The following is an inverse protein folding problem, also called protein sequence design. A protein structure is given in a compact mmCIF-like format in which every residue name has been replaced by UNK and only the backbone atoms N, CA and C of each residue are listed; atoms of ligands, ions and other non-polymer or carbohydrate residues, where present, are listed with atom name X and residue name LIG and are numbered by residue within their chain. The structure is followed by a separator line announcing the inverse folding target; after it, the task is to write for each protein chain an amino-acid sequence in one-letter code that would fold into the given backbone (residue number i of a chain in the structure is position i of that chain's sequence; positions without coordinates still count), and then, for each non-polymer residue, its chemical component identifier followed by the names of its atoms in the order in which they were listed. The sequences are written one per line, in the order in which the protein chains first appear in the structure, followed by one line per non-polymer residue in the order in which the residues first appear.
data_IF_902147723657
#
_entry.id   IF_902147723657
#
_cell.length_a   1.000
_cell.length_b   1.000
_cell.length_c   1.000
_cell.angle_alpha   90.00
_cell.angle_beta   90.00
_cell.angle_gamma   90.00
#
_symmetry.space_group_name_H-M   'P 1'
#
loop_
_entity.id
_entity.type
_entity.pdbx_description
1 polymer ?
#
# COMPACT_ATOMS: atom_id res chain seq x y z
N UNK A 1 31.33 3.56 21.74
CA UNK A 1 32.68 4.64 20.84
C UNK A 1 31.20 5.72 20.52
N UNK A 2 31.38 6.80 21.66
CA UNK A 2 30.64 8.42 21.29
C UNK A 2 31.08 8.78 20.20
N UNK A 3 30.12 9.14 19.27
CA UNK A 3 29.89 9.74 18.12
C UNK A 3 29.36 11.59 18.05
N UNK A 4 30.02 12.68 18.15
CA UNK A 4 29.41 13.76 17.89
C UNK A 4 28.06 13.58 16.48
N UNK A 5 26.99 13.90 16.73
CA UNK A 5 26.05 14.56 15.56
C UNK A 5 25.62 15.38 16.09
N UNK A 6 24.85 16.28 14.86
CA UNK A 6 24.20 17.22 14.48
C UNK A 6 22.30 16.84 14.98
N UNK A 7 21.76 17.62 16.00
CA UNK A 7 20.27 16.91 16.08
C UNK A 7 19.10 17.67 14.72
N UNK A 8 18.05 16.84 14.35
CA UNK A 8 17.82 17.65 13.16
C UNK A 8 16.91 18.67 13.58
N UNK A 9 16.46 18.32 14.71
CA UNK A 9 15.48 19.41 15.40
C UNK A 9 15.53 20.92 15.85
N UNK A 10 17.15 20.83 16.34
CA UNK A 10 17.24 22.18 16.98
C UNK A 10 18.80 22.58 16.10
N UNK A 11 19.23 21.79 15.83
CA UNK A 11 20.83 22.01 15.09
C UNK A 11 21.97 21.91 15.74
N UNK A 12 22.10 21.41 17.54
CA UNK A 12 22.13 21.76 18.08
C UNK A 12 23.60 20.09 18.18
N UNK A 13 24.95 20.00 18.31
CA UNK A 13 25.88 18.97 18.37
C UNK A 13 25.47 17.92 19.87
N UNK A 14 25.56 17.12 19.86
CA UNK A 14 25.74 16.01 20.81
C UNK A 14 25.80 14.90 20.62
N UNK A 15 26.11 14.27 21.84
CA UNK A 15 26.50 13.21 21.62
C UNK A 15 26.05 11.87 21.77
N UNK A 16 26.17 11.33 20.42
CA UNK A 16 25.25 10.21 20.47
C UNK A 16 25.72 8.90 20.89
N UNK A 17 24.63 8.14 22.02
CA UNK A 17 24.48 7.00 22.39
C UNK A 17 24.74 5.67 21.34
N UNK A 18 23.97 5.68 20.76
CA UNK A 18 23.73 5.01 19.72
C UNK A 18 23.78 5.73 18.23
N UNK A 19 24.09 4.76 16.93
CA UNK A 19 24.55 5.25 15.62
C UNK A 19 22.97 5.69 15.36
N UNK A 20 21.96 5.25 15.15
CA UNK A 20 20.56 5.95 15.00
C UNK A 20 20.19 6.90 15.60
N UNK A 21 20.76 7.66 16.85
CA UNK A 21 20.28 8.98 17.59
C UNK A 21 20.20 10.05 16.70
N UNK A 22 19.18 10.48 16.30
CA UNK A 22 18.85 11.81 15.23
C UNK A 22 18.89 12.88 16.10
N UNK A 23 18.32 13.05 17.43
CA UNK A 23 17.93 13.91 18.32
C UNK A 23 18.68 14.19 19.66
N UNK A 24 19.31 15.51 20.25
CA UNK A 24 19.75 15.56 21.66
C UNK A 24 19.02 15.46 22.62
N UNK A 25 18.03 14.69 22.76
CA UNK A 25 16.84 14.76 23.90
C UNK A 25 15.59 14.52 23.67
N UNK A 26 14.85 13.73 24.51
CA UNK A 26 13.48 13.25 24.12
C UNK A 26 12.51 14.66 23.77
N UNK A 27 12.82 15.91 24.35
CA UNK A 27 12.08 17.48 23.90
C UNK A 27 12.25 17.20 22.87
N UNK A 28 13.19 17.06 21.96
CA UNK A 28 13.23 17.55 20.35
C UNK A 28 13.17 16.25 20.02
N UNK A 29 12.56 14.82 20.36
CA UNK A 29 12.08 13.94 19.80
C UNK A 29 10.69 14.01 19.56
N UNK A 30 10.22 14.32 20.67
CA UNK A 30 8.80 15.15 20.96
C UNK A 30 8.11 16.21 20.19
N UNK A 31 9.13 17.16 19.34
CA UNK A 31 8.90 18.13 18.95
C UNK A 31 8.78 17.93 17.58
N UNK A 32 9.89 17.24 16.96
CA UNK A 32 9.73 16.39 16.14
C UNK A 32 8.78 15.44 15.46
N UNK A 33 7.86 14.63 16.45
CA UNK A 33 6.65 13.99 16.12
C UNK A 33 5.75 15.09 16.00
N UNK A 34 5.51 16.02 17.10
CA UNK A 34 4.54 17.03 16.89
C UNK A 34 4.48 17.74 15.24
N UNK A 35 5.30 18.08 14.97
CA UNK A 35 5.72 18.76 13.49
C UNK A 35 5.32 18.32 12.79
N UNK A 36 5.67 16.45 12.18
CA UNK A 36 4.95 15.61 11.73
C UNK A 36 3.71 15.56 11.68
N UNK A 37 2.57 15.49 12.74
CA UNK A 37 1.36 15.39 12.54
C UNK A 37 0.32 16.52 12.62
N UNK A 38 1.11 17.41 12.97
CA UNK A 38 1.11 19.28 12.46
C UNK A 38 0.71 18.98 10.58
N UNK A 39 1.70 18.78 10.34
CA UNK A 39 1.85 18.80 8.97
C UNK A 39 0.88 17.82 8.26
N UNK A 40 0.13 16.43 8.55
CA UNK A 40 -0.45 15.77 8.28
C UNK A 40 -1.95 16.70 8.33
N UNK A 41 -2.50 17.15 9.23
CA UNK A 41 -3.46 18.17 9.41
C UNK A 41 -3.65 19.50 8.63
N UNK A 42 -2.53 19.75 7.53
CA UNK A 42 -2.67 20.66 6.08
C UNK A 42 -2.06 19.86 5.00
N UNK A 43 -1.72 18.48 5.04
CA UNK A 43 -1.93 18.02 3.98
C UNK A 43 -3.28 18.01 3.55
N UNK A 44 -3.42 18.16 2.14
CA UNK A 44 -4.59 18.59 1.09
C UNK A 44 -5.22 16.99 1.72
N UNK A 45 -6.38 17.31 2.00
CA UNK A 45 -7.44 15.89 2.27
C UNK A 45 -6.82 15.19 1.29
N UNK A 46 -6.68 13.75 1.79
CA UNK A 46 -6.24 12.56 0.93
C UNK A 46 -6.81 12.95 -0.23
N UNK A 47 -6.58 12.89 -0.98
CA UNK A 47 -7.58 13.00 -2.60
C UNK A 47 -8.33 11.94 -2.72
N UNK A 48 -9.57 11.78 -2.60
CA UNK A 48 -10.71 11.05 -2.34
C UNK A 48 -10.04 9.36 -3.45
N UNK A 49 -9.27 8.67 -2.87
CA UNK A 49 -9.18 7.53 -3.12
C UNK A 49 -9.67 7.00 -4.15
N UNK A 50 -9.25 7.38 -5.51
CA UNK A 50 -9.73 7.30 -7.05
C UNK A 50 -10.70 5.73 -6.32
N UNK A 51 -12.05 6.04 -6.43
CA UNK A 51 -12.92 5.12 -6.51
C UNK A 51 -12.48 3.78 -7.41
N UNK A 52 -11.80 2.71 -7.23
CA UNK A 52 -11.03 1.89 -7.87
C UNK A 52 -12.23 1.05 -8.88
N UNK A 53 -13.06 1.22 -9.58
CA UNK A 53 -13.89 0.74 -10.29
C UNK A 53 -13.32 -1.06 -11.04
N UNK A 54 -13.73 -2.19 -10.60
CA UNK A 54 -13.45 -3.28 -11.14
C UNK A 54 -14.63 -3.67 -11.93
N UNK A 55 -14.21 -4.09 -13.12
CA UNK A 55 -15.14 -4.55 -14.47
C UNK A 55 -15.46 -5.57 -14.43
N UNK A 56 -16.45 -6.57 -14.50
CA UNK A 56 -17.19 -7.70 -14.58
C UNK A 56 -16.97 -8.36 -16.13
N UNK A 57 -16.95 -7.01 -17.31
CA UNK A 57 -16.17 -7.62 -18.42
C UNK A 57 -15.18 -7.35 -18.66
N UNK A 58 -13.59 -6.86 -17.66
CA UNK A 58 -12.39 -7.13 -17.95
C UNK A 58 -12.24 -8.74 -17.35
N UNK A 59 -13.09 -8.85 -16.07
CA UNK A 59 -12.45 -10.08 -15.35
C UNK A 59 -13.08 -11.22 -16.76
N UNK A 60 -14.03 -11.20 -17.59
CA UNK A 60 -14.25 -12.08 -18.13
C UNK A 60 -13.34 -12.57 -19.31
N UNK A 61 -12.77 -11.18 -19.69
CA UNK A 61 -11.83 -11.63 -20.76
C UNK A 61 -10.12 -11.74 -20.24
N UNK A 62 -10.00 -11.61 -18.84
CA UNK A 62 -8.93 -12.04 -17.97
C UNK A 62 -8.95 -13.56 -17.77
N UNK A 63 -10.48 -14.40 -17.32
CA UNK A 63 -10.52 -16.01 -17.33
C UNK A 63 -10.67 -16.53 -19.23
N UNK A 64 -11.35 -15.62 -20.04
CA UNK A 64 -10.41 -16.27 -21.84
C UNK A 64 -9.55 -15.96 -21.76
N UNK A 65 -8.40 -15.16 -21.39
CA UNK A 65 -7.52 -14.84 -21.88
C UNK A 65 -6.02 -16.12 -21.13
N UNK A 66 -6.37 -16.63 -20.32
CA UNK A 66 -5.81 -17.08 -19.54
C UNK A 66 -6.42 -18.90 -19.65
N UNK A 67 -7.62 -19.32 -20.33
CA UNK A 67 -8.21 -20.16 -20.04
C UNK A 67 -8.67 -20.89 -19.30
N UNK A 68 -8.93 -20.34 -17.91
CA UNK A 68 -9.52 -20.67 -16.07
C UNK A 68 -11.00 -20.20 -16.52
N UNK A 69 -11.23 -20.73 -15.16
CA UNK A 69 -12.51 -20.67 -14.58
C UNK A 69 -12.95 -20.05 -13.49
N UNK A 70 -14.09 -19.76 -12.81
CA UNK A 70 -14.02 -19.33 -11.61
C UNK A 70 -13.85 -19.90 -10.31
N UNK A 71 -13.37 -21.00 -10.43
CA UNK A 71 -12.98 -21.93 -9.23
C UNK A 71 -11.59 -21.82 -9.32
N UNK A 72 -10.45 -21.82 -10.34
CA UNK A 72 -9.55 -21.34 -10.27
C UNK A 72 -9.23 -20.11 -9.45
N UNK A 73 -9.78 -19.16 -10.35
CA UNK A 73 -9.58 -17.74 -10.06
C UNK A 73 -10.93 -16.87 -9.56
N UNK A 74 -11.37 -16.77 -8.31
CA UNK A 74 -11.95 -15.79 -8.17
C UNK A 74 -11.97 -14.53 -8.25
N UNK A 75 -12.96 -14.17 -8.30
CA UNK A 75 -13.28 -12.62 -8.78
C UNK A 75 -12.99 -11.83 -7.61
N UNK A 76 -13.15 -11.95 -6.74
CA UNK A 76 -12.21 -11.14 -5.86
C UNK A 76 -10.71 -11.16 -5.46
N UNK A 77 -10.15 -12.35 -5.95
CA UNK A 77 -8.45 -12.55 -5.99
C UNK A 77 -8.56 -11.82 -7.10
N UNK A 78 -8.79 -12.20 -8.30
CA UNK A 78 -8.37 -10.81 -9.35
C UNK A 78 -8.62 -9.43 -8.93
N UNK A 79 -9.70 -8.99 -8.21
CA UNK A 79 -10.02 -7.10 -7.86
C UNK A 79 -8.48 -7.04 -6.82
N UNK A 80 -8.08 -7.81 -5.75
CA UNK A 80 -7.14 -7.98 -5.56
C UNK A 80 -5.30 -8.00 -6.29
N UNK A 81 -5.73 -8.67 -7.36
CA UNK A 81 -4.47 -8.79 -8.00
C UNK A 81 -4.09 -7.09 -8.93
N UNK A 82 -5.55 -6.62 -9.61
CA UNK A 82 -5.33 -5.53 -10.49
C UNK A 82 -5.38 -4.12 -9.31
N UNK A 83 -5.44 -4.55 -8.20
CA UNK A 83 -5.62 -3.19 -7.03
C UNK A 83 -3.71 -2.88 -6.79
N UNK A 84 -3.24 -4.18 -6.75
CA UNK A 84 -1.40 -4.12 -6.81
C UNK A 84 -0.97 -3.80 -7.58
N UNK A 85 -1.29 -3.62 -9.32
CA UNK A 85 -0.61 -3.10 -10.02
C UNK A 85 -0.71 -1.20 -10.16
N UNK A 86 0.21 -1.48 -11.17
CA UNK A 86 0.21 0.14 -11.31
C UNK A 86 -0.25 0.86 -12.44
N UNK A 87 -1.09 1.72 -11.89
CA UNK A 87 -2.16 2.30 -13.24
C UNK A 87 -1.34 2.64 -14.77
N UNK A 88 -0.07 2.72 -14.65
CA UNK A 88 0.66 2.84 -16.28
C UNK A 88 0.81 1.12 -16.72
N UNK A 89 0.38 0.29 -15.98
CA UNK A 89 0.53 -1.39 -16.42
C UNK A 89 -0.25 -1.37 -17.78
N UNK A 90 -0.41 -1.91 -18.85
CA UNK A 90 -1.19 -2.34 -20.27
C UNK A 90 -2.25 -3.65 -19.15
N UNK A 91 -2.81 -3.78 -19.78
CA UNK A 91 -4.23 -5.28 -19.45
C UNK A 91 -3.30 -6.26 -19.33
N UNK A 92 -1.90 -6.82 -20.26
CA UNK A 92 -1.74 -8.21 -20.73
C UNK A 92 -0.62 -7.82 -19.70
N UNK A 93 0.08 -7.35 -19.17
CA UNK A 93 0.87 -7.24 -17.79
C UNK A 93 0.44 -7.24 -16.34
N UNK A 94 -1.03 -6.77 -16.44
CA UNK A 94 -1.95 -7.20 -15.19
C UNK A 94 -2.22 -8.46 -15.68
N UNK A 95 -2.60 -8.95 -16.58
CA UNK A 95 -2.91 -10.67 -16.20
C UNK A 95 -1.89 -11.47 -15.81
N UNK A 96 -1.14 -11.12 -16.64
CA UNK A 96 0.46 -11.59 -15.91
C UNK A 96 0.77 -12.14 -14.74
N UNK A 97 0.48 -10.03 -14.20
CA UNK A 97 0.98 -10.34 -12.71
C UNK A 97 -0.31 -11.13 -11.94
N UNK A 98 -1.32 -11.07 -12.48
CA UNK A 98 -2.72 -11.95 -11.51
C UNK A 98 -2.41 -13.59 -10.87
N UNK A 99 -2.00 -13.82 -12.81
CA UNK A 99 -1.66 -15.20 -12.53
C UNK A 99 0.18 -16.09 -12.11
N UNK A 100 1.49 -14.92 -12.01
CA UNK A 100 2.27 -14.97 -11.64
C UNK A 100 1.57 -14.89 -9.71
N UNK A 101 0.76 -14.18 -9.43
CA UNK A 101 0.43 -13.84 -7.81
C UNK A 101 -0.27 -15.37 -7.42
N UNK A 102 -1.20 -15.82 -8.18
CA UNK A 102 -1.60 -17.30 -7.85
C UNK A 102 -1.16 -18.22 -7.71
N UNK A 103 0.01 -18.38 -8.24
CA UNK A 103 0.97 -19.21 -8.72
C UNK A 103 1.83 -19.42 -6.93
N UNK A 104 1.65 -18.00 -6.41
CA UNK A 104 2.80 -18.09 -5.10
C UNK A 104 1.44 -18.13 -4.22
N UNK A 105 1.64 -19.21 -3.15
CA UNK A 105 1.13 -19.06 -1.97
C UNK A 105 0.89 -17.57 -0.94
N UNK A 106 0.34 -16.49 -1.61
CA UNK A 106 0.15 -15.22 -1.03
C UNK A 106 -1.02 -14.93 -0.20
N UNK A 107 -2.09 -16.33 -0.29
CA UNK A 107 -3.09 -16.18 0.73
C UNK A 107 -3.20 -15.92 1.81
N UNK A 108 -2.18 -15.85 2.55
CA UNK A 108 -2.17 -15.61 4.04
C UNK A 108 -0.98 -14.37 4.86
N UNK A 109 -1.53 -13.12 3.89
CA UNK A 109 -1.12 -11.94 4.35
C UNK A 109 -1.43 -11.37 5.01
N UNK A 110 -1.28 -10.32 5.49
CA UNK A 110 -2.42 -9.23 6.48
C UNK A 110 -2.78 -8.69 4.92
N UNK A 111 -1.72 -8.16 3.83
CA UNK A 111 -2.86 -7.23 2.84
C UNK A 111 -3.93 -8.37 2.60
N UNK A 112 -3.80 -9.10 2.18
CA UNK A 112 -4.87 -10.33 1.17
C UNK A 112 -6.11 -10.26 2.37
N UNK A 113 -5.95 -9.96 3.89
CA UNK A 113 -6.84 -10.25 4.38
C UNK A 113 -7.86 -8.71 4.84
N UNK A 114 -6.64 -7.69 4.91
CA UNK A 114 -7.08 -6.03 4.90
C UNK A 114 -8.01 -6.09 3.90
N UNK A 115 -7.56 -6.65 2.20
CA UNK A 115 -8.43 -6.11 1.12
C UNK A 115 -9.93 -6.94 1.09
N UNK A 116 -10.06 -8.23 1.87
CA UNK A 116 -11.06 -8.63 2.31
C UNK A 116 -12.53 -7.98 2.80
N UNK A 117 -11.51 -7.85 3.98
CA UNK A 117 -12.29 -6.39 4.72
C UNK A 117 -13.15 -5.55 3.99
N UNK A 118 -12.02 -4.57 3.16
CA UNK A 118 -12.44 -3.49 2.40
C UNK A 118 -13.39 -4.16 1.36
N UNK A 119 -13.08 -4.97 0.86
CA UNK A 119 -13.92 -5.87 -0.11
C UNK A 119 -15.79 -5.33 0.13
N UNK A 120 -15.63 -6.54 0.76
CA UNK A 120 -16.58 -6.86 1.95
C UNK A 120 -17.69 -5.90 2.57
N UNK A 121 -16.57 -4.45 2.57
CA UNK A 121 -17.56 -3.41 3.37
C UNK A 121 -18.09 -2.65 2.04
N UNK A 122 -17.79 -2.99 0.68
CA UNK A 122 -18.79 -2.03 -0.31
C UNK A 122 -17.92 -0.95 -0.30
N UNK A 123 -16.70 -0.61 -0.43
CA UNK A 123 -15.95 0.26 -0.93
C UNK A 123 -15.25 0.30 -2.37
N UNK A 124 -15.64 -0.61 -2.55
CA UNK A 124 -15.24 -0.81 -4.42
C UNK A 124 -16.60 -0.52 -5.08
N UNK A 125 -16.44 0.19 -6.00
CA UNK A 125 -17.73 0.17 -7.59
C UNK A 125 -17.41 -1.06 -8.17
N UNK A 126 -18.03 -2.35 -8.41
CA UNK A 126 -17.66 -3.09 -9.36
C UNK A 126 -19.04 -2.84 -10.45
N UNK A 127 -18.61 -2.75 -11.65
CA UNK A 127 -19.35 -2.27 -12.66
C UNK A 127 -19.53 -3.49 -13.62
N UNK A 128 -20.50 -3.49 -14.68
CA UNK A 128 -20.55 -4.68 -15.75
C UNK A 128 -19.82 -4.24 -16.78
#
# INVERSE_FOLDING_TARGET
MITKKKCITCGTEFEAKRSNSMYCSNACKQKAHTQRVVHKVNEPEPKPMAVKEFSISDYEAFLSFFNCDVSEFPFEYYCFCIRSASSDMSKESRYKLADFINKKSFLDTDAIKTFYEDFGSGKFNIVN
#
